data_IF_205119505359
#
_entry.id   IF_205119505359
#
_cell.length_a   1.000
_cell.length_b   1.000
_cell.length_c   1.000
_cell.angle_alpha   90.00
_cell.angle_beta   90.00
_cell.angle_gamma   90.00
#
_symmetry.space_group_name_H-M   'P 1'
#
loop_
_entity.id
_entity.type
_entity.pdbx_description
1 polymer ?
#
# COMPACT_ATOMS: atom_id res chain seq x y z
N UNK A 1 40.22 -12.73 -12.39
CA UNK A 1 38.79 -12.68 -12.48
C UNK A 1 39.06 -10.63 -12.34
N UNK A 2 37.83 -10.34 -13.65
CA UNK A 2 37.84 -9.13 -13.59
C UNK A 2 37.00 -8.16 -12.67
N UNK A 3 37.64 -7.37 -12.24
CA UNK A 3 36.82 -6.66 -11.29
C UNK A 3 36.03 -5.86 -11.18
N UNK A 4 34.35 -6.65 -11.16
CA UNK A 4 33.10 -5.42 -11.54
C UNK A 4 33.31 -4.21 -10.67
N UNK A 5 33.55 -3.14 -11.35
CA UNK A 5 33.60 -1.55 -11.00
C UNK A 5 32.36 -1.34 -11.26
N UNK A 6 31.14 -1.59 -11.48
CA UNK A 6 30.00 -1.12 -11.84
C UNK A 6 29.01 -1.52 -10.60
N UNK A 7 27.58 -0.91 -10.22
CA UNK A 7 26.66 -1.24 -9.15
C UNK A 7 26.26 -2.51 -9.75
N UNK A 8 25.68 -3.33 -9.09
CA UNK A 8 24.30 -4.57 -9.69
C UNK A 8 23.30 -3.86 -10.41
N UNK A 9 22.99 -4.56 -11.64
CA UNK A 9 21.60 -4.52 -11.84
C UNK A 9 20.51 -3.72 -10.66
N UNK A 10 19.33 -2.68 -11.31
CA UNK A 10 18.79 -1.95 -10.25
C UNK A 10 19.04 -1.45 -9.45
N UNK A 11 20.33 -1.06 -9.04
CA UNK A 11 21.17 0.07 -8.23
C UNK A 11 21.96 1.13 -8.62
N UNK A 12 21.94 1.97 -8.26
CA UNK A 12 22.71 3.25 -8.68
C UNK A 12 23.08 4.20 -7.52
N UNK A 13 24.60 4.82 -7.80
CA UNK A 13 25.08 6.00 -7.15
C UNK A 13 24.02 7.04 -7.25
N UNK A 14 24.20 7.60 -6.81
CA UNK A 14 23.36 8.82 -6.53
C UNK A 14 24.32 10.56 -5.86
N UNK A 15 24.75 11.17 -6.59
CA UNK A 15 26.18 11.93 -6.37
C UNK A 15 25.16 13.62 -7.24
N UNK A 16 26.46 14.54 -6.41
CA UNK A 16 26.37 15.81 -6.70
C UNK A 16 24.83 16.80 -6.61
N UNK A 17 24.45 16.83 -7.70
CA UNK A 17 23.13 17.93 -7.42
C UNK A 17 21.89 16.73 -7.72
N UNK A 18 21.85 15.58 -8.03
CA UNK A 18 20.74 14.72 -7.81
C UNK A 18 20.69 14.59 -6.11
N UNK A 19 21.56 13.79 -5.62
CA UNK A 19 21.77 13.77 -4.32
C UNK A 19 21.20 14.93 -3.47
N UNK A 20 21.95 16.58 -3.94
CA UNK A 20 21.37 17.59 -2.95
C UNK A 20 19.95 17.53 -3.33
N UNK A 21 19.36 17.51 -4.35
CA UNK A 21 17.73 17.48 -4.30
C UNK A 21 17.25 16.79 -3.89
N UNK A 22 17.26 15.22 -3.87
CA UNK A 22 16.84 14.52 -3.06
C UNK A 22 17.18 14.42 -1.79
N UNK A 23 18.12 15.12 -0.84
CA UNK A 23 18.32 15.48 0.29
C UNK A 23 17.24 16.53 0.94
N UNK A 24 17.35 17.12 -0.12
CA UNK A 24 16.58 18.90 -0.06
C UNK A 24 14.99 18.81 -0.08
N UNK A 25 14.28 17.61 -0.85
CA UNK A 25 12.82 17.32 -0.74
C UNK A 25 12.72 16.62 0.30
N UNK A 26 13.73 14.99 0.79
CA UNK A 26 13.45 14.52 2.01
C UNK A 26 13.37 15.47 3.30
N UNK A 27 14.11 16.23 3.05
CA UNK A 27 13.77 17.70 4.09
C UNK A 27 12.47 18.11 4.41
N UNK A 28 12.26 18.87 3.44
CA UNK A 28 10.94 19.50 2.97
C UNK A 28 9.62 18.61 3.68
N UNK A 29 9.63 17.22 3.22
CA UNK A 29 9.04 16.35 3.28
C UNK A 29 8.61 16.00 4.80
N UNK A 30 10.06 15.71 5.60
CA UNK A 30 9.97 15.53 7.05
C UNK A 30 9.25 16.75 7.79
N UNK A 31 9.96 17.77 7.41
CA UNK A 31 9.39 19.39 8.28
C UNK A 31 7.76 19.12 8.06
N UNK A 32 6.90 18.57 7.06
CA UNK A 32 5.81 18.57 6.80
C UNK A 32 5.32 17.67 7.53
N UNK A 33 5.69 16.53 7.57
CA UNK A 33 5.51 15.59 8.62
C UNK A 33 5.54 15.94 10.44
N UNK A 34 6.46 16.57 11.10
CA UNK A 34 7.04 16.93 11.63
C UNK A 34 5.61 18.13 12.60
N UNK A 35 5.25 18.88 11.43
CA UNK A 35 3.91 20.03 11.66
C UNK A 35 2.37 19.70 11.97
N UNK A 36 2.47 17.94 11.82
CA UNK A 36 1.29 17.63 11.95
C UNK A 36 1.78 16.61 13.45
N UNK A 37 2.90 16.45 13.98
CA UNK A 37 2.99 16.23 15.18
C UNK A 37 4.08 14.44 14.97
N UNK A 38 3.89 13.99 13.92
CA UNK A 38 5.07 13.03 13.71
C UNK A 38 6.11 13.05 14.36
N UNK A 39 6.57 11.95 14.53
CA UNK A 39 8.10 12.11 15.34
C UNK A 39 9.24 10.56 14.63
N UNK A 40 10.07 11.10 14.46
CA UNK A 40 10.73 10.55 13.78
C UNK A 40 11.19 8.83 14.48
N UNK A 41 11.23 7.44 13.75
CA UNK A 41 11.37 6.48 14.01
C UNK A 41 12.42 5.66 12.60
N UNK A 42 13.56 5.28 13.40
CA UNK A 42 14.33 4.29 12.46
C UNK A 42 14.20 2.72 12.85
N UNK A 43 14.30 2.26 12.32
CA UNK A 43 13.59 0.59 11.99
C UNK A 43 14.69 0.21 11.34
N UNK A 44 15.54 -1.19 11.82
CA UNK A 44 16.52 -1.11 11.24
C UNK A 44 16.41 -2.48 9.67
N UNK A 45 17.50 -2.31 8.61
CA UNK A 45 17.25 -2.30 7.22
C UNK A 45 16.87 -4.14 7.37
N UNK A 46 17.48 -4.63 7.40
CA UNK A 46 17.02 -6.05 7.78
C UNK A 46 16.08 -6.68 9.07
N UNK A 47 15.29 -7.65 8.77
CA UNK A 47 15.12 -8.07 10.16
C UNK A 47 14.67 -9.48 9.99
N UNK A 48 14.14 -10.91 10.52
CA UNK A 48 13.70 -11.90 10.88
C UNK A 48 12.54 -11.94 9.49
N UNK A 49 12.72 -12.49 8.66
CA UNK A 49 11.90 -12.95 7.37
C UNK A 49 10.96 -12.90 7.79
N UNK A 50 10.08 -13.89 8.47
CA UNK A 50 8.71 -13.86 9.78
C UNK A 50 8.03 -12.78 9.83
N UNK A 51 8.60 -11.00 10.28
CA UNK A 51 8.25 -10.04 10.11
C UNK A 51 7.23 -9.40 8.77
N UNK A 52 8.03 -9.88 7.74
CA UNK A 52 7.81 -9.65 6.53
C UNK A 52 6.70 -10.42 5.75
N UNK A 53 6.65 -11.80 6.30
CA UNK A 53 5.70 -12.91 5.63
C UNK A 53 4.25 -12.65 5.91
N UNK A 54 4.03 -12.27 7.12
CA UNK A 54 2.57 -12.21 7.20
C UNK A 54 1.73 -10.99 6.33
N UNK A 55 1.37 -11.54 5.09
CA UNK A 55 0.82 -10.87 4.15
C UNK A 55 0.25 -9.08 4.41
N UNK A 56 0.99 -8.47 5.66
CA UNK A 56 0.30 -7.10 5.61
C UNK A 56 1.34 -6.31 4.89
N UNK A 57 2.24 -7.15 3.74
CA UNK A 57 2.76 -6.14 2.96
C UNK A 57 2.26 -6.76 1.34
N UNK A 58 2.70 -5.65 0.20
CA UNK A 58 2.32 -5.66 -0.90
C UNK A 58 3.25 -7.01 -1.75
N UNK A 59 4.55 -6.93 -1.44
CA UNK A 59 5.78 -7.81 -2.05
C UNK A 59 5.57 -9.70 -1.70
N UNK A 60 5.78 -9.94 -2.77
CA UNK A 60 5.76 -11.70 -2.57
C UNK A 60 7.04 -12.17 -2.32
N UNK A 61 6.88 -12.89 -1.27
CA UNK A 61 8.16 -13.35 -0.76
C UNK A 61 9.17 -13.81 -1.71
N UNK A 62 8.94 -14.13 -3.01
CA UNK A 62 9.92 -14.06 -3.98
C UNK A 62 10.43 -13.26 -4.54
N UNK A 63 10.27 -11.98 -4.57
CA UNK A 63 10.76 -10.96 -4.48
C UNK A 63 11.46 -10.28 -3.45
N UNK A 64 11.96 -11.13 -1.68
CA UNK A 64 12.41 -10.38 -0.66
C UNK A 64 14.18 -10.79 -1.36
N UNK A 65 15.04 -9.66 -1.11
CA UNK A 65 15.98 -10.16 -0.28
C UNK A 65 16.35 -11.05 0.63
N UNK A 66 16.23 -12.35 0.90
CA UNK A 66 16.93 -13.35 1.86
C UNK A 66 17.88 -13.58 1.90
N UNK A 67 18.89 -14.20 3.22
CA UNK A 67 20.12 -14.20 4.05
C UNK A 67 20.13 -14.86 4.90
N UNK A 68 20.97 -15.56 5.43
CA UNK A 68 21.16 -16.35 6.97
C UNK A 68 22.11 -15.60 7.87
N UNK A 69 21.86 -15.39 8.86
CA UNK A 69 22.71 -15.30 10.01
C UNK A 69 23.55 -16.72 10.64
N UNK A 70 24.33 -16.31 11.50
CA UNK A 70 25.27 -17.17 11.68
C UNK A 70 24.42 -18.67 12.52
N UNK A 71 23.64 -18.38 12.49
CA UNK A 71 22.70 -19.48 13.75
C UNK A 71 21.97 -19.96 12.74
N UNK A 72 21.73 -19.34 11.15
CA UNK A 72 21.05 -20.26 10.54
C UNK A 72 19.49 -19.76 10.21
N UNK A 73 19.31 -18.42 10.73
CA UNK A 73 17.79 -17.92 10.64
C UNK A 73 17.65 -16.98 9.60
N UNK A 74 16.43 -17.24 8.92
CA UNK A 74 16.00 -16.53 8.35
C UNK A 74 15.87 -15.00 8.06
N UNK A 75 16.91 -14.33 7.35
CA UNK A 75 16.99 -12.44 7.45
C UNK A 75 16.39 -12.50 6.38
N UNK A 76 15.58 -10.79 6.06
CA UNK A 76 15.61 -10.29 4.78
C UNK A 76 15.49 -8.79 5.23
N UNK A 77 16.25 -8.53 3.71
CA UNK A 77 16.13 -6.68 3.61
C UNK A 77 14.37 -6.37 3.53
N UNK A 78 14.09 -5.35 3.67
CA UNK A 78 13.01 -4.77 4.09
C UNK A 78 12.36 -4.06 2.86
N UNK A 79 11.40 -5.13 2.45
CA UNK A 79 11.05 -4.67 1.26
C UNK A 79 9.76 -3.03 1.29
N UNK A 80 9.27 -2.85 2.44
CA UNK A 80 8.92 -2.14 3.16
C UNK A 80 9.44 -1.86 4.51
N UNK A 81 8.72 -0.59 5.03
CA UNK A 81 9.18 0.12 5.90
C UNK A 81 8.39 -0.55 7.26
N UNK A 82 6.61 0.05 6.32
CA UNK A 82 5.25 -0.26 7.64
C UNK A 82 5.51 -1.67 8.46
N UNK A 83 5.87 -2.82 8.26
CA UNK A 83 5.43 -3.83 9.17
C UNK A 83 6.87 -3.40 10.26
N UNK A 84 8.18 -3.54 9.68
CA UNK A 84 9.04 -3.21 11.04
C UNK A 84 8.57 -2.34 11.54
N UNK A 85 7.96 -1.04 11.85
CA UNK A 85 7.24 -0.32 12.70
C UNK A 85 5.94 -1.04 13.41
N UNK A 86 5.53 -1.46 12.45
CA UNK A 86 4.00 -2.30 13.55
C UNK A 86 4.82 -3.07 14.46
N UNK A 87 6.09 -3.75 14.30
CA UNK A 87 6.45 -5.13 15.00
C UNK A 87 7.32 -3.58 16.18
N UNK A 88 7.99 -2.75 15.23
CA UNK A 88 8.57 -2.00 16.65
C UNK A 88 7.43 -1.33 17.54
N UNK A 89 6.44 -0.64 17.55
CA UNK A 89 5.10 -0.06 18.06
C UNK A 89 4.44 -1.58 19.11
N UNK A 90 4.57 -2.46 18.72
CA UNK A 90 3.96 -3.90 19.06
C UNK A 90 4.78 -4.15 20.01
N UNK A 91 6.38 -3.61 19.87
CA UNK A 91 7.26 -4.20 21.36
C UNK A 91 7.79 -2.99 22.16
N UNK A 92 8.17 -1.86 21.64
CA UNK A 92 8.64 -0.85 22.40
C UNK A 92 7.06 0.31 22.86
N UNK A 93 6.37 0.38 22.30
CA UNK A 93 5.47 1.02 22.90
C UNK A 93 3.79 0.39 23.58
N UNK A 94 4.05 -0.49 24.32
CA UNK A 94 2.97 -1.58 25.45
C UNK A 94 2.65 -0.05 25.94
N UNK A 95 3.49 0.29 26.54
CA UNK A 95 2.42 1.54 27.61
C UNK A 95 1.94 2.84 27.27
N UNK A 96 3.02 3.37 25.74
CA UNK A 96 1.98 4.27 25.36
C UNK A 96 0.84 4.90 24.88
N UNK A 97 0.64 6.14 25.43
CA UNK A 97 -0.97 6.27 25.24
C UNK A 97 -1.40 6.20 23.32
N UNK A 98 -2.30 5.92 22.84
CA UNK A 98 -2.79 6.23 21.31
C UNK A 98 -3.72 7.64 21.13
N UNK A 99 -3.11 8.05 20.20
CA UNK A 99 -3.04 7.39 18.88
C UNK A 99 -1.26 8.00 18.79
N UNK A 100 -0.51 6.72 18.08
CA UNK A 100 1.03 6.69 18.04
C UNK A 100 1.24 7.70 16.74
N UNK A 101 1.45 8.61 16.37
CA UNK A 101 2.29 9.15 15.45
C UNK A 101 4.01 8.93 15.18
N UNK A 102 4.42 8.38 14.01
CA UNK A 102 5.47 8.13 13.57
C UNK A 102 5.60 8.57 12.20
N UNK A 103 7.22 9.09 11.75
CA UNK A 103 7.65 9.02 10.48
C UNK A 103 8.92 8.64 10.06
N UNK A 104 9.23 8.03 8.84
CA UNK A 104 10.20 7.77 8.45
C UNK A 104 11.47 8.07 7.22
N UNK A 105 12.14 8.13 6.99
CA UNK A 105 13.32 8.31 5.54
C UNK A 105 13.91 6.88 5.99
N UNK A 106 14.04 5.82 4.83
CA UNK A 106 14.89 4.81 4.53
C UNK A 106 14.67 3.99 3.02
N UNK A 107 15.89 3.09 3.20
CA UNK A 107 15.95 2.66 1.78
C UNK A 107 14.83 1.08 1.78
N UNK A 108 14.20 0.56 0.42
CA UNK A 108 13.66 -0.22 0.57
C UNK A 108 14.14 -1.31 -0.12
N UNK A 109 13.76 -2.63 -0.02
CA UNK A 109 15.42 -3.27 -1.56
C UNK A 109 13.69 -4.75 -1.63
N UNK A 110 13.48 -4.53 -3.07
CA UNK A 110 12.66 -5.05 -3.67
C UNK A 110 13.76 -6.18 -4.85
N UNK A 111 13.45 -7.31 -5.05
CA UNK A 111 14.30 -7.98 -5.88
C UNK A 111 13.40 -8.30 -7.49
N UNK A 112 12.84 -7.65 -7.88
CA UNK A 112 12.47 -7.74 -9.00
C UNK A 112 12.92 -8.41 -10.10
N UNK A 113 12.71 -9.07 -11.16
CA UNK A 113 12.60 -9.71 -12.46
C UNK A 113 13.44 -8.54 -13.32
N UNK A 114 14.57 -9.04 -13.58
CA UNK A 114 15.78 -7.78 -14.52
C UNK A 114 15.39 -6.70 -15.49
N UNK A 115 14.15 -7.42 -16.02
CA UNK A 115 13.75 -7.25 -17.93
C UNK A 115 12.56 -5.74 -17.91
N UNK A 116 12.47 -4.93 -16.35
CA UNK A 116 12.05 -3.88 -16.32
C UNK A 116 12.23 -2.63 -16.13
N UNK A 117 13.71 -2.60 -16.25
CA UNK A 117 14.22 -1.16 -15.71
C UNK A 117 13.96 -0.53 -14.14
N UNK A 118 13.02 -1.66 -13.12
CA UNK A 118 12.30 -1.45 -11.65
C UNK A 118 14.03 -1.09 -11.45
N UNK A 119 14.37 0.04 -10.57
CA UNK A 119 15.14 -0.05 -9.25
C UNK A 119 14.51 -0.83 -8.43
N UNK A 120 16.03 -1.45 -7.65
CA UNK A 120 15.95 -2.73 -6.79
C UNK A 120 15.98 -2.30 -5.61
N UNK A 121 16.70 -1.02 -5.18
CA UNK A 121 16.48 0.01 -3.97
C UNK A 121 16.40 1.54 -4.33
N UNK A 122 15.35 1.41 -3.33
CA UNK A 122 14.31 2.68 -3.51
C UNK A 122 13.75 3.78 -2.05
N UNK A 123 14.52 4.74 -2.01
CA UNK A 123 13.84 5.76 -1.04
C UNK A 123 12.49 5.82 -0.67
N UNK A 124 11.88 5.33 0.67
CA UNK A 124 10.92 5.79 0.98
C UNK A 124 10.48 6.36 2.10
N UNK A 125 9.73 7.63 2.01
CA UNK A 125 9.29 8.65 2.75
C UNK A 125 7.87 8.48 3.36
N UNK A 126 8.05 7.76 4.89
CA UNK A 126 6.16 8.04 4.96
C UNK A 126 6.12 8.06 6.40
N UNK A 127 4.69 8.35 6.94
CA UNK A 127 3.91 8.65 8.44
C UNK A 127 3.31 7.17 8.46
N UNK A 128 3.05 6.68 9.94
CA UNK A 128 2.05 5.83 10.04
C UNK A 128 1.16 6.57 11.46
N UNK A 129 -0.12 6.56 12.00
CA UNK A 129 -0.89 6.90 12.16
C UNK A 129 -1.55 5.35 12.76
N UNK A 130 -1.60 5.32 13.88
CA UNK A 130 -1.78 4.03 14.64
C UNK A 130 -2.43 3.61 15.94
N UNK A 131 -3.47 3.05 15.99
CA UNK A 131 -4.12 3.19 17.37
C UNK A 131 -5.65 3.86 17.25
N UNK A 132 -5.85 4.86 16.13
CA UNK A 132 -7.23 5.28 15.80
C UNK A 132 -7.77 4.92 14.50
N UNK A 133 -9.45 4.58 14.68
CA UNK A 133 -10.09 4.61 13.26
C UNK A 133 -11.01 5.63 13.32
N UNK A 134 -10.70 6.65 12.52
CA UNK A 134 -11.86 7.82 12.32
C UNK A 134 -12.01 8.35 11.12
N UNK A 135 -12.88 9.02 10.48
CA UNK A 135 -12.61 9.76 9.52
C UNK A 135 -11.55 11.09 9.43
N UNK A 136 -11.30 11.44 10.82
CA UNK A 136 -10.64 12.55 10.99
C UNK A 136 -9.37 12.22 11.36
N UNK A 137 -9.18 10.85 11.19
CA UNK A 137 -7.87 10.48 11.09
C UNK A 137 -7.30 10.14 9.61
N UNK A 138 -8.42 9.72 8.21
CA UNK A 138 -8.11 9.86 7.42
C UNK A 138 -7.66 10.86 6.62
N UNK A 139 -8.70 11.60 6.96
CA UNK A 139 -8.74 12.90 6.57
C UNK A 139 -6.89 13.80 6.86
N UNK A 140 -6.63 13.82 8.20
CA UNK A 140 -5.13 14.11 8.42
C UNK A 140 -4.38 13.28 7.30
N UNK A 141 -4.51 12.38 7.50
CA UNK A 141 -3.50 11.50 6.43
C UNK A 141 -3.58 12.36 5.26
N UNK A 142 -4.58 12.49 4.68
CA UNK A 142 -4.17 13.15 2.96
C UNK A 142 -4.01 14.27 3.15
N UNK A 143 -4.55 15.39 3.74
CA UNK A 143 -4.04 17.00 4.08
C UNK A 143 -2.64 17.10 4.17
N UNK A 144 -1.99 15.44 5.17
CA UNK A 144 -0.50 15.73 5.37
C UNK A 144 0.07 15.80 3.62
N UNK A 145 -0.33 14.44 3.16
CA UNK A 145 0.08 14.14 1.51
C UNK A 145 -0.13 15.70 0.70
N UNK A 146 -1.30 15.67 0.85
CA UNK A 146 -1.34 17.21 -0.06
C UNK A 146 -0.20 18.30 0.53
N UNK A 147 -0.25 18.00 1.61
CA UNK A 147 0.80 19.63 1.78
C UNK A 147 2.30 18.96 1.51
N UNK A 148 2.51 18.21 1.69
CA UNK A 148 3.79 17.48 1.63
C UNK A 148 4.16 17.57 0.01
N UNK A 149 3.54 17.44 -0.93
CA UNK A 149 3.55 17.41 -2.25
C UNK A 149 3.41 18.95 -2.58
N UNK A 150 2.74 20.10 -2.10
CA UNK A 150 2.76 21.52 -2.35
C UNK A 150 4.34 21.98 -1.82
N UNK A 151 4.51 21.70 -0.90
CA UNK A 151 5.52 21.78 -0.49
C UNK A 151 6.78 21.88 -1.09
N UNK A 152 6.61 20.66 -2.01
CA UNK A 152 7.90 20.34 -3.03
C UNK A 152 8.19 21.14 -3.70
N UNK A 153 6.63 21.47 -4.50
CA UNK A 153 6.87 22.45 -5.23
C UNK A 153 6.25 22.02 -6.72
N UNK A 154 5.18 20.77 -6.45
CA UNK A 154 3.83 20.09 -7.26
C UNK A 154 2.70 21.51 -7.27
N UNK A 155 2.42 22.00 -8.59
CA UNK A 155 1.41 23.12 -8.33
C UNK A 155 0.05 22.18 -9.09
N UNK A 156 0.15 20.90 -9.93
CA UNK A 156 -1.09 20.32 -10.94
C UNK A 156 -0.67 19.12 -10.30
N UNK A 157 -1.55 18.49 -9.33
CA UNK A 157 -1.42 17.12 -8.69
C UNK A 157 -2.89 16.67 -8.67
N UNK A 158 -3.08 15.20 -9.03
CA UNK A 158 -4.63 14.82 -8.37
C UNK A 158 -4.40 13.70 -7.44
N UNK A 159 -5.35 13.60 -6.18
CA UNK A 159 -5.39 12.66 -4.89
C UNK A 159 -6.13 11.72 -5.56
N UNK A 160 -6.13 10.51 -5.75
CA UNK A 160 -6.88 9.34 -6.15
C UNK A 160 -7.42 8.60 -4.75
N UNK A 161 -8.35 8.59 -3.96
CA UNK A 161 -8.82 7.91 -3.15
C UNK A 161 -9.72 6.65 -3.64
N UNK A 162 -9.21 5.57 -2.69
CA UNK A 162 -10.32 4.28 -3.14
C UNK A 162 -10.93 4.01 -1.75
N UNK A 163 -11.87 3.19 -1.64
CA UNK A 163 -12.45 2.89 -0.70
C UNK A 163 -12.10 1.08 -0.84
N UNK A 164 -11.37 0.05 0.17
CA UNK A 164 -11.29 -1.04 0.18
C UNK A 164 -12.29 -1.92 0.35
N UNK A 165 -13.50 -1.41 1.16
CA UNK A 165 -14.85 -2.32 1.66
C UNK A 165 -15.56 -2.10 0.67
N UNK A 166 -15.48 -1.33 -0.35
CA UNK A 166 -16.61 -1.38 -1.40
C UNK A 166 -15.88 -2.63 -2.16
N UNK A 167 -15.16 -2.92 -2.32
CA UNK A 167 -14.93 -4.14 -3.63
C UNK A 167 -14.95 -5.37 -2.55
N UNK A 168 -14.77 -5.77 -1.30
CA UNK A 168 -14.75 -6.35 0.01
C UNK A 168 -15.82 -6.51 -0.49
N UNK A 169 -17.29 -5.98 -0.32
CA UNK A 169 -18.22 -6.00 -0.54
C UNK A 169 -19.15 -6.64 -1.02
N UNK A 170 -18.36 -6.66 -2.35
CA UNK A 170 -18.62 -6.79 -3.48
C UNK A 170 -18.82 -8.32 -3.64
N UNK A 171 -17.00 -8.76 -3.60
CA UNK A 171 -16.41 -10.33 -2.96
C UNK A 171 -17.48 -10.71 -2.16
N UNK A 172 -18.11 -10.36 -1.29
CA UNK A 172 -19.03 -11.50 -0.24
C UNK A 172 -19.86 -11.07 -0.86
N UNK A 173 -20.58 -10.21 -1.71
CA UNK A 173 -21.24 -10.38 -2.17
C UNK A 173 -21.97 -11.44 -3.18
N UNK A 174 -20.62 -11.60 -3.69
CA UNK A 174 -20.60 -12.57 -4.81
C UNK A 174 -20.28 -14.40 -4.12
N UNK A 175 -19.93 -14.26 -2.89
CA UNK A 175 -20.42 -16.13 -2.35
C UNK A 175 -18.77 -16.40 -2.85
N UNK A 176 -17.60 -15.40 -2.78
CA UNK A 176 -16.33 -15.65 -3.32
C UNK A 176 -15.54 -16.80 -2.61
N UNK A 177 -14.86 -17.98 -2.98
CA UNK A 177 -13.52 -18.99 -2.39
C UNK A 177 -12.25 -17.26 -2.90
N UNK A 178 -11.51 -17.95 -1.61
CA UNK A 178 -10.49 -16.65 -1.70
C UNK A 178 -9.48 -16.66 -3.08
N UNK A 179 -9.19 -17.88 -3.56
CA UNK A 179 -8.86 -18.49 -4.92
C UNK A 179 -9.33 -17.37 -5.79
N UNK A 180 -10.84 -17.25 -6.18
CA UNK A 180 -11.59 -16.37 -6.59
C UNK A 180 -11.45 -14.86 -6.61
N UNK A 181 -11.44 -14.34 -5.55
CA UNK A 181 -11.31 -13.21 -5.07
C UNK A 181 -10.23 -12.62 -5.08
N UNK A 182 -8.75 -13.51 -5.23
CA UNK A 182 -7.44 -12.49 -5.55
C UNK A 182 -7.38 -12.99 -7.33
N UNK A 183 -8.14 -14.13 -8.03
CA UNK A 183 -8.00 -13.95 -9.51
C UNK A 183 -8.86 -12.17 -9.85
N UNK A 184 -10.12 -12.12 -9.22
CA UNK A 184 -10.56 -11.32 -9.35
C UNK A 184 -9.89 -9.87 -8.86
N UNK A 185 -9.20 -9.51 -7.91
CA UNK A 185 -8.42 -8.70 -7.43
C UNK A 185 -7.40 -8.53 -8.49
N UNK A 186 -7.03 -9.16 -8.81
CA UNK A 186 -5.36 -9.07 -9.90
C UNK A 186 -5.81 -8.78 -11.39
N UNK A 187 -7.42 -8.64 -11.81
CA UNK A 187 -7.73 -8.62 -13.19
C UNK A 187 -8.49 -7.05 -12.84
N UNK A 188 -8.82 -6.45 -11.48
CA UNK A 188 -9.47 -4.78 -11.31
C UNK A 188 -8.10 -4.23 -11.07
N UNK A 189 -6.62 -4.78 -10.31
CA UNK A 189 -6.00 -3.77 -9.84
C UNK A 189 -5.74 -3.60 -11.28
N UNK A 190 -5.07 -4.75 -12.84
CA UNK A 190 -4.57 -4.70 -13.88
C UNK A 190 -5.60 -3.91 -14.69
N UNK A 191 -7.06 -3.14 -14.54
CA UNK A 191 -7.80 -3.00 -15.30
C UNK A 191 -8.05 -3.45 -16.22
N UNK A 192 -8.35 -4.99 -15.96
CA UNK A 192 -9.19 -5.91 -17.54
C UNK A 192 -10.37 -6.01 -16.88
N UNK A 193 -11.08 -5.10 -16.86
CA UNK A 193 -12.66 -6.08 -16.66
C UNK A 193 -13.41 -6.84 -17.98
N UNK A 194 -12.92 -6.83 -18.86
CA UNK A 194 -13.36 -8.17 -19.43
C UNK A 194 -12.81 -9.74 -18.87
N UNK A 195 -11.86 -9.61 -18.75
CA UNK A 195 -11.55 -10.85 -17.56
C UNK A 195 -12.12 -10.58 -16.57
N UNK A 196 -12.95 -9.93 -15.65
CA UNK A 196 -13.75 -9.54 -14.63
C UNK A 196 -14.89 -10.28 -15.33
N UNK A 197 -15.44 -9.65 -16.50
CA UNK A 197 -16.77 -10.38 -16.95
C UNK A 197 -16.67 -11.58 -17.20
N UNK A 198 -15.57 -12.16 -17.90
CA UNK A 198 -14.98 -13.47 -18.39
C UNK A 198 -15.69 -14.69 -16.86
N UNK A 199 -14.61 -13.76 -16.04
CA UNK A 199 -14.72 -15.03 -14.52
C UNK A 199 -16.21 -15.07 -14.02
N UNK A 200 -16.65 -14.13 -13.85
CA UNK A 200 -17.98 -13.57 -13.26
C UNK A 200 -19.12 -14.44 -14.12
N UNK A 201 -18.83 -14.55 -15.60
CA UNK A 201 -19.88 -15.30 -16.23
C UNK A 201 -20.17 -16.73 -16.42
N UNK A 202 -18.83 -17.45 -15.95
CA UNK A 202 -18.69 -18.43 -15.44
C UNK A 202 -19.09 -19.35 -14.05
N UNK A 203 -19.27 -17.96 -13.17
CA UNK A 203 -19.99 -17.92 -11.71
C UNK A 203 -21.19 -18.18 -11.45
N UNK A 204 -22.06 -18.76 -10.66
CA UNK A 204 -23.37 -18.99 -9.75
C UNK A 204 -23.38 -17.71 -9.21
N UNK A 205 -23.41 -16.16 -9.70
CA UNK A 205 -23.44 -15.25 -9.34
C UNK A 205 -24.85 -14.48 -9.63
N UNK A 206 -25.30 -13.67 -8.27
CA UNK A 206 -26.72 -12.67 -8.55
C UNK A 206 -26.40 -11.75 -9.82
N UNK A 207 -27.42 -11.73 -11.01
CA UNK A 207 -27.17 -10.51 -11.51
C UNK A 207 -26.85 -9.26 -11.27
N UNK A 208 -27.46 -8.79 -10.31
CA UNK A 208 -27.26 -7.72 -9.51
C UNK A 208 -26.10 -6.96 -8.88
N UNK A 209 -25.67 -8.34 -8.38
CA UNK A 209 -24.19 -8.39 -8.56
C UNK A 209 -22.68 -8.55 -9.73
N UNK A 210 -23.13 -8.99 -10.73
CA UNK A 210 -22.35 -8.72 -11.85
C UNK A 210 -22.63 -7.86 -12.29
N UNK A 211 -23.85 -7.05 -12.11
CA UNK A 211 -23.89 -5.15 -12.75
C UNK A 211 -22.93 -4.37 -11.79
N UNK A 212 -23.22 -4.55 -10.68
CA UNK A 212 -22.68 -3.92 -9.65
C UNK A 212 -20.89 -4.16 -10.27
N UNK A 213 -20.09 -5.01 -10.77
CA UNK A 213 -18.58 -5.18 -10.92
C UNK A 213 -18.54 -4.26 -12.48
N UNK A 214 -19.92 -4.33 -13.33
CA UNK A 214 -19.60 -3.44 -14.35
C UNK A 214 -19.97 -2.34 -14.32
N UNK A 215 -20.07 -1.72 -13.38
CA UNK A 215 -19.99 -0.65 -12.70
C UNK A 215 -18.91 0.15 -12.71
N UNK A 216 -17.69 -0.76 -11.83
CA UNK A 216 -16.50 -0.63 -11.53
C UNK A 216 -15.83 0.39 -12.06
N UNK A 217 -15.82 -0.05 -13.63
CA UNK A 217 -15.04 1.04 -14.24
C UNK A 217 -15.60 3.07 -14.49
N UNK A 218 -16.59 2.54 -14.00
CA UNK A 218 -17.56 4.19 -14.48
C UNK A 218 -17.82 4.48 -13.16
N UNK A 219 -17.38 3.71 -12.32
CA UNK A 219 -17.04 4.68 -10.28
C UNK A 219 -15.42 5.03 -11.09
N UNK A 220 -15.37 6.04 -11.25
CA UNK A 220 -13.72 6.98 -10.97
C UNK A 220 -14.61 8.10 -11.75
N UNK A 221 -14.46 9.28 -10.68
CA UNK A 221 -14.93 10.53 -10.86
C UNK A 221 -14.49 11.38 -9.73
N UNK A 222 -15.31 12.69 -9.38
CA UNK A 222 -15.12 13.51 -8.72
C UNK A 222 -16.45 13.07 -7.61
N UNK A 223 -16.66 14.08 -6.79
CA UNK A 223 -17.14 13.65 -5.29
C UNK A 223 -19.20 13.77 -5.78
N UNK A 224 -18.98 13.49 -7.17
CA UNK A 224 -20.55 13.27 -7.81
C UNK A 224 -20.63 11.55 -7.85
N UNK A 225 -19.52 11.13 -8.28
CA UNK A 225 -19.50 9.66 -8.24
C UNK A 225 -20.29 8.99 -7.00
N UNK A 226 -20.08 9.30 -5.75
CA UNK A 226 -20.29 9.13 -4.56
C UNK A 226 -22.19 8.91 -4.41
N UNK A 227 -22.98 9.73 -5.27
CA UNK A 227 -24.28 9.81 -5.68
C UNK A 227 -25.03 8.37 -6.68
N UNK A 228 -24.08 8.02 -6.70
CA UNK A 228 -24.34 6.59 -7.81
C UNK A 228 -23.48 5.42 -7.13
N UNK A 229 -22.67 5.44 -6.48
CA UNK A 229 -22.12 3.97 -5.68
C UNK A 229 -23.12 3.87 -4.48
N UNK A 230 -23.98 4.21 -3.98
CA UNK A 230 -24.70 3.63 -2.67
C UNK A 230 -26.18 3.03 -3.74
N UNK A 231 -26.35 3.41 -4.96
CA UNK A 231 -27.13 2.65 -5.44
C UNK A 231 -27.02 0.95 -5.60
N UNK A 232 -25.73 0.62 -5.72
CA UNK A 232 -24.99 -1.01 -5.96
C UNK A 232 -24.77 -1.10 -4.80
N UNK A 233 -24.96 0.04 -3.40
CA UNK A 233 -24.51 -0.72 -1.94
C UNK A 233 -25.51 -1.10 -1.74
N UNK A 234 -27.07 -0.13 -1.71
CA UNK A 234 -28.57 -0.39 -0.98
C UNK A 234 -28.71 -1.57 -1.66
N UNK A 235 -28.29 -2.20 -3.15
CA UNK A 235 -28.41 -3.69 -3.26
C UNK A 235 -28.33 -4.13 -2.50
N UNK A 236 -26.65 -4.00 -2.61
CA UNK A 236 -25.68 -5.41 -1.68
C UNK A 236 -26.25 -5.39 -0.10
N UNK A 237 -26.85 -4.77 0.38
CA UNK A 237 -27.01 -4.78 2.09
C UNK A 237 -28.68 -5.37 1.87
N UNK A 238 -29.78 -5.51 0.97
CA UNK A 238 -30.57 -5.44 1.05
C UNK A 238 -30.41 -7.37 1.18
N UNK A 239 -29.55 -7.92 0.19
CA UNK A 239 -29.50 -9.13 0.75
C UNK A 239 -28.89 -9.62 2.06
N UNK A 240 -27.87 -8.80 2.87
CA UNK A 240 -27.92 -9.46 3.49
C UNK A 240 -28.66 -9.22 5.28
N UNK A 241 -29.90 -8.34 4.79
CA UNK A 241 -31.09 -8.51 6.02
C UNK A 241 -31.90 -9.57 5.83
N UNK A 242 -31.34 -10.31 4.72
CA UNK A 242 -32.73 -11.75 3.76
C UNK A 242 -31.79 -12.99 4.45
N UNK A 243 -30.98 -12.85 4.99
CA UNK A 243 -29.56 -14.15 4.91
C UNK A 243 -29.98 -14.41 6.69
N UNK A 244 -30.45 -13.53 7.79
CA UNK A 244 -30.96 -13.96 8.96
C UNK A 244 -32.41 -13.30 9.93
N UNK A 245 -33.25 -13.98 8.78
CA UNK A 245 -34.35 -14.55 9.10
C UNK A 245 -34.69 -15.57 8.60
#
# INVERSE_FOLDING_TARGET
MEQKLHTPEGVRDIYNKECEIKLTLQKKLSTVLHSYGYQDIQTPTFEYFDVFRKEIGSTSAREMYKFFDREGNILALRPDITPSIARAVATLFETEDFPIRLCYAGNTFINHSSYQGRLKENTQLGAELIGVDSIEADAEMLAMVVDGLKKTGLKEFQVSIGHVDFIQSLFLAAGLEEDEAEELRTLIANRNFFGVEEVLDHMDVADSVKEAFHLLPELTGGAEILDQAPVSYTHLRAHETSAHL
#
